data_IF_748381242697
#
_entry.id   IF_748381242697
#
_cell.length_a   1.000
_cell.length_b   1.000
_cell.length_c   1.000
_cell.angle_alpha   90.00
_cell.angle_beta   90.00
_cell.angle_gamma   90.00
#
_symmetry.space_group_name_H-M   'P 1'
#
loop_
_entity.id
_entity.type
_entity.pdbx_description
1 polymer ?
#
# COMPACT_ATOMS: atom_id res chain seq x y z
N UNK A 1 -12.47 -24.31 13.73
CA UNK A 1 -11.74 -24.81 12.37
C UNK A 1 -11.24 -23.22 11.91
N UNK A 2 -10.53 -23.04 11.61
CA UNK A 2 -10.13 -22.00 11.01
C UNK A 2 -10.51 -21.72 10.20
N UNK A 3 -11.00 -20.36 10.13
CA UNK A 3 -11.30 -19.91 8.77
C UNK A 3 -9.52 -19.81 7.80
N UNK A 4 -9.59 -19.90 6.60
CA UNK A 4 -7.82 -19.27 6.18
C UNK A 4 -8.61 -17.94 6.42
N UNK A 5 -7.64 -16.74 6.37
CA UNK A 5 -7.70 -16.09 6.56
C UNK A 5 -7.98 -15.64 4.71
N UNK A 6 -8.52 -15.02 4.35
CA UNK A 6 -8.87 -14.32 3.19
C UNK A 6 -7.64 -13.89 2.75
N UNK A 7 -6.70 -13.42 3.52
CA UNK A 7 -5.90 -12.38 3.21
C UNK A 7 -4.58 -12.78 4.87
N UNK A 8 -3.74 -12.94 4.70
CA UNK A 8 -2.89 -12.38 6.03
C UNK A 8 -1.78 -11.37 6.17
N UNK A 9 -2.36 -10.45 5.43
CA UNK A 9 -1.79 -9.51 4.63
C UNK A 9 -2.38 -8.01 6.34
N UNK A 10 -1.34 -7.78 6.83
CA UNK A 10 -1.78 -6.50 8.21
C UNK A 10 -0.14 -5.57 7.39
N UNK A 11 -1.12 -3.89 8.37
CA UNK A 11 0.08 -3.38 8.44
C UNK A 11 -0.20 -2.62 9.76
N UNK A 12 1.15 -1.95 9.70
CA UNK A 12 1.07 -1.26 11.48
C UNK A 12 2.27 0.32 10.74
N UNK A 13 2.22 0.93 12.31
CA UNK A 13 3.12 2.02 12.03
C UNK A 13 4.02 1.84 12.70
N UNK A 14 4.79 2.07 12.29
CA UNK A 14 6.24 2.52 12.56
C UNK A 14 6.90 3.85 12.55
N UNK A 15 7.30 4.65 13.34
CA UNK A 15 7.43 5.95 13.39
C UNK A 15 6.52 6.11 12.40
N UNK A 16 7.36 7.16 11.30
CA UNK A 16 7.22 7.97 10.15
C UNK A 16 6.93 6.94 8.70
N UNK A 17 6.61 5.55 9.10
CA UNK A 17 6.46 4.66 8.26
C UNK A 17 5.08 3.84 8.71
N UNK A 18 4.15 3.61 7.11
CA UNK A 18 3.25 2.74 7.49
C UNK A 18 3.65 1.36 6.43
N UNK A 19 3.67 0.01 7.65
CA UNK A 19 4.60 -1.15 7.30
C UNK A 19 3.44 -2.27 6.89
N UNK A 20 3.59 -2.22 5.68
CA UNK A 20 2.94 -3.67 5.74
C UNK A 20 3.10 -4.85 4.70
N UNK A 21 2.52 -5.75 5.06
CA UNK A 21 2.84 -7.53 4.81
C UNK A 21 2.32 -8.66 4.30
N UNK A 22 2.10 -9.07 3.95
CA UNK A 22 1.49 -10.71 3.33
C UNK A 22 0.78 -10.15 1.76
N UNK A 23 0.12 -10.81 1.26
CA UNK A 23 -0.24 -10.05 -0.06
C UNK A 23 -1.57 -9.21 -0.32
N UNK A 24 -0.82 -8.03 -0.89
CA UNK A 24 -1.71 -6.87 -1.62
C UNK A 24 -3.15 -7.24 -2.43
N UNK A 25 -4.00 -8.35 -2.14
CA UNK A 25 -4.67 -8.39 -3.31
C UNK A 25 -6.34 -7.77 -2.68
N UNK A 26 -7.03 -8.21 -3.49
CA UNK A 26 -8.69 -7.33 -3.25
C UNK A 26 -8.75 -7.54 -1.49
N UNK A 27 -8.64 -8.93 -0.91
CA UNK A 27 -9.23 -9.06 0.39
C UNK A 27 -8.66 -8.30 1.00
N UNK A 28 -7.19 -8.38 1.06
CA UNK A 28 -6.20 -7.64 1.51
C UNK A 28 -6.81 -5.90 1.10
N UNK A 29 -6.81 -5.23 0.44
CA UNK A 29 -7.29 -3.96 0.02
C UNK A 29 -8.33 -3.79 0.97
N UNK A 30 -9.48 -4.70 0.64
CA UNK A 30 -11.21 -4.54 1.61
C UNK A 30 -10.63 -4.10 3.08
N UNK A 31 -9.90 -4.74 3.08
CA UNK A 31 -9.91 -5.25 4.83
C UNK A 31 -9.05 -3.92 5.60
N UNK A 32 -7.95 -3.80 4.62
CA UNK A 32 -6.94 -2.79 5.28
C UNK A 32 -7.32 -1.46 5.33
N UNK A 33 -8.32 -1.12 4.19
CA UNK A 33 -8.41 0.33 4.15
C UNK A 33 -8.72 1.35 4.89
N UNK A 34 -9.63 1.13 5.68
CA UNK A 34 -9.77 1.49 6.91
C UNK A 34 -8.64 2.03 8.27
N UNK A 35 -7.84 0.91 8.50
CA UNK A 35 -6.81 0.80 9.02
C UNK A 35 -5.66 1.49 8.68
N UNK A 36 -5.41 1.14 7.61
CA UNK A 36 -4.39 2.84 6.62
C UNK A 36 -4.95 3.77 6.44
N UNK A 37 -5.95 3.85 6.85
CA UNK A 37 -6.57 5.15 6.27
C UNK A 37 -6.30 6.16 7.82
N UNK A 38 -6.56 5.78 8.85
CA UNK A 38 -6.83 6.05 10.30
C UNK A 38 -5.34 6.41 11.04
N UNK A 39 -4.18 5.71 10.06
CA UNK A 39 -2.73 5.72 10.73
C UNK A 39 -2.15 6.61 9.91
N UNK A 40 -2.77 7.27 8.85
CA UNK A 40 -2.36 7.93 7.51
C UNK A 40 -1.23 9.32 8.39
N UNK A 41 -1.77 9.79 9.45
CA UNK A 41 -1.51 10.71 9.49
C UNK A 41 0.17 11.24 9.77
N UNK A 42 1.08 11.64 8.93
CA UNK A 42 2.40 11.57 9.56
C UNK A 42 2.97 10.76 9.21
N UNK A 43 2.60 10.01 7.92
CA UNK A 43 3.51 9.26 7.43
C UNK A 43 3.99 9.70 5.94
N UNK A 44 5.20 8.93 5.73
CA UNK A 44 6.65 9.81 5.26
C UNK A 44 6.61 8.38 3.91
N UNK A 45 6.95 7.19 4.93
CA UNK A 45 6.90 6.27 4.36
C UNK A 45 5.96 5.06 4.09
N UNK A 46 5.54 3.99 3.01
CA UNK A 46 5.09 3.04 2.79
C UNK A 46 6.23 2.22 2.75
N UNK A 47 6.11 1.38 3.38
CA UNK A 47 7.11 0.14 3.70
C UNK A 47 6.96 -1.39 2.90
N UNK A 48 7.21 -2.06 2.11
CA UNK A 48 6.45 -2.68 1.38
C UNK A 48 7.56 -4.21 1.32
N UNK A 49 8.43 -3.80 1.98
CA UNK A 49 9.21 -5.28 2.21
C UNK A 49 9.08 -6.23 2.64
N UNK A 50 8.52 -6.62 2.77
CA UNK A 50 7.43 -7.26 3.92
C UNK A 50 6.36 -8.38 2.89
N UNK A 51 5.92 -7.08 1.97
CA UNK A 51 4.74 -7.88 1.02
C UNK A 51 5.36 -8.71 0.08
N UNK A 52 4.46 -9.79 -0.23
CA UNK A 52 5.23 -10.90 -0.94
C UNK A 52 4.32 -10.48 -2.40
N UNK A 53 3.09 -10.34 -2.32
CA UNK A 53 2.64 -9.68 -3.83
C UNK A 53 1.84 -8.61 -4.06
N UNK A 54 1.42 -7.90 -5.05
CA UNK A 54 0.70 -6.58 -5.17
C UNK A 54 0.12 -7.02 -6.43
N UNK A 55 -1.54 -7.08 -6.31
CA UNK A 55 -2.72 -7.30 -7.46
C UNK A 55 -2.96 -6.08 -7.99
N UNK A 56 -3.53 -5.77 -8.77
CA UNK A 56 -4.12 -4.32 -9.49
C UNK A 56 -5.04 -3.47 -7.85
N UNK A 57 -5.70 -4.55 -7.43
CA UNK A 57 -6.61 -4.07 -5.58
C UNK A 57 -5.26 -3.40 -5.03
N UNK A 58 -4.32 -4.05 -4.61
CA UNK A 58 -3.40 -3.88 -4.03
C UNK A 58 -3.12 -3.14 -4.33
N UNK A 59 -2.91 -2.75 -5.77
CA UNK A 59 -1.69 -0.96 -6.34
C UNK A 59 -3.10 -0.15 -6.15
N UNK A 60 -4.27 -0.42 -6.20
CA UNK A 60 -5.23 0.74 -6.23
C UNK A 60 -5.34 1.20 -4.47
N UNK A 61 -5.51 -0.33 -3.47
CA UNK A 61 -5.16 0.67 -2.04
C UNK A 61 -3.96 1.51 -1.51
N UNK A 62 -2.88 1.20 -2.69
CA UNK A 62 -1.37 1.92 -2.09
C UNK A 62 -2.34 3.41 -2.73
N UNK A 63 -2.31 3.54 -4.10
CA UNK A 63 -2.48 4.63 -4.83
C UNK A 63 -3.44 5.74 -3.88
N UNK A 64 -4.71 4.60 -3.58
CA UNK A 64 -5.45 5.86 -2.59
C UNK A 64 -5.25 6.46 -1.65
N UNK A 65 -3.98 5.90 -0.68
CA UNK A 65 -3.61 5.57 1.08
C UNK A 65 -2.42 7.14 0.55
N UNK A 66 -1.47 6.59 -0.88
CA UNK A 66 -0.65 8.12 -1.07
C UNK A 66 -1.60 9.09 -1.44
N UNK A 67 -2.53 9.13 -2.24
CA UNK A 67 -3.30 10.21 -2.88
C UNK A 67 -4.17 11.36 -1.42
N UNK A 68 -4.17 10.36 -0.61
CA UNK A 68 -4.44 10.84 0.63
C UNK A 68 -3.82 11.38 1.48
N UNK A 69 -2.80 10.94 1.62
CA UNK A 69 -1.08 11.29 2.29
C UNK A 69 -0.99 13.02 1.57
N UNK A 70 -0.91 12.90 0.42
CA UNK A 70 -0.60 14.32 -0.88
C UNK A 70 -1.41 15.17 -0.14
N UNK A 71 -2.69 15.10 -0.13
CA UNK A 71 -3.57 15.93 -0.04
C UNK A 71 -3.44 16.40 1.59
N UNK A 72 -3.02 15.61 2.65
CA UNK A 72 -2.65 16.41 3.52
C UNK A 72 -1.07 16.96 3.81
N UNK A 73 -0.59 16.95 2.70
CA UNK A 73 0.98 17.45 2.56
C UNK A 73 2.11 16.92 2.63
N UNK A 74 1.74 15.30 3.09
CA UNK A 74 2.80 14.86 2.79
C UNK A 74 3.42 14.19 1.14
N UNK A 75 4.31 13.79 1.20
CA UNK A 75 4.86 12.91 -0.09
C UNK A 75 5.50 11.77 0.28
N UNK A 76 4.32 10.71 0.23
CA UNK A 76 5.28 9.70 0.91
C UNK A 76 6.58 8.52 -0.14
N UNK A 77 7.34 8.36 0.24
CA UNK A 77 8.12 7.30 -0.37
C UNK A 77 7.69 5.84 -0.17
N UNK A 78 8.02 4.99 -0.88
CA UNK A 78 7.78 4.11 -1.41
C UNK A 78 9.08 3.06 -1.45
N UNK A 79 9.10 2.15 -0.22
CA UNK A 79 10.55 1.41 -0.09
C UNK A 79 9.99 -0.76 -0.43
N UNK A 80 10.42 -0.93 -0.78
CA UNK A 80 10.37 -2.24 -1.08
C UNK A 80 9.84 -2.42 -2.74
N UNK A 81 10.21 -3.80 -3.34
CA UNK A 81 9.60 -3.84 -4.38
C UNK A 81 9.16 -5.21 -4.43
N UNK A 82 7.98 -5.37 -4.04
CA UNK A 82 7.31 -6.57 -3.91
C UNK A 82 6.71 -7.50 -5.55
N UNK A 83 6.67 -8.25 -5.98
CA UNK A 83 6.02 -9.09 -7.11
C UNK A 83 4.90 -8.38 -7.80
N UNK A 84 5.00 -8.07 -8.24
CA UNK A 84 3.55 -7.56 -9.14
C UNK A 84 4.06 -5.99 -9.29
N UNK A 85 4.76 -5.48 -8.45
CA UNK A 85 4.05 -3.33 -8.48
C UNK A 85 5.09 -2.99 -9.59
N UNK A 86 6.32 -3.16 -9.85
CA UNK A 86 6.80 -2.41 -10.83
C UNK A 86 6.02 -2.83 -12.02
N UNK A 87 5.32 -3.99 -12.48
CA UNK A 87 4.37 -4.09 -13.52
C UNK A 87 3.56 -3.09 -13.83
N UNK A 88 3.04 -3.39 -12.43
CA UNK A 88 1.53 -2.88 -12.43
C UNK A 88 1.35 -0.96 -12.23
N UNK A 89 2.80 -0.70 -11.90
CA UNK A 89 2.86 0.26 -11.68
C UNK A 89 3.17 1.12 -13.48
N UNK A 90 4.08 0.31 -14.30
CA UNK A 90 4.12 0.58 -15.82
C UNK A 90 2.59 0.62 -16.25
N UNK A 91 1.76 -0.52 -16.19
CA UNK A 91 0.79 -0.68 -16.91
C UNK A 91 -0.14 0.55 -16.38
N UNK A 92 0.10 1.19 -15.43
CA UNK A 92 -1.07 2.51 -14.91
C UNK A 92 -0.25 3.70 -14.83
N UNK A 93 0.92 3.77 -15.34
CA UNK A 93 1.65 4.99 -15.95
C UNK A 93 2.05 5.64 -14.35
N UNK A 94 1.65 4.80 -13.14
CA UNK A 94 2.49 5.63 -11.50
C UNK A 94 3.54 5.95 -11.59
N UNK A 95 3.70 7.01 -10.78
CA UNK A 95 5.60 7.19 -10.93
C UNK A 95 5.32 6.30 -9.62
N UNK A 96 7.06 6.40 -9.30
CA UNK A 96 7.38 5.17 -7.90
C UNK A 96 6.89 5.38 -6.64
N UNK A 97 6.65 7.33 -6.73
CA UNK A 97 5.50 7.34 -5.26
C UNK A 97 3.99 7.30 -5.42
N UNK A 98 3.52 6.34 -6.22
CA UNK A 98 2.20 5.71 -6.51
C UNK A 98 1.23 6.62 -7.15
N UNK A 99 1.42 7.68 -8.01
CA UNK A 99 1.13 9.02 -8.58
C UNK A 99 1.29 8.81 -10.13
N UNK A 100 -0.03 9.64 -10.61
CA UNK A 100 -0.16 9.43 -11.65
C UNK A 100 0.43 10.98 -12.23
N UNK A 101 1.41 10.72 -13.44
CA UNK A 101 2.27 12.09 -13.92
C UNK A 101 1.48 12.72 -14.70
N UNK A 102 1.51 14.48 -13.96
CA UNK A 102 0.47 15.63 -14.60
C UNK A 102 0.75 15.73 -16.26
#
# INVERSE_FOLDING_TARGET
MAVPAASDAHIRRDGDALVFAGALDRAAAAALWVQAAAQLAGVQRFVLTNVTTVDSAGLALLAELAAHARAAGAVPRVEGQPVGLADLQAAYRLTPELDFPA
#
